data_IF_527231131001
#
_entry.id   IF_527231131001
#
_cell.length_a   1.000
_cell.length_b   1.000
_cell.length_c   1.000
_cell.angle_alpha   90.00
_cell.angle_beta   90.00
_cell.angle_gamma   90.00
#
_symmetry.space_group_name_H-M   'P 1'
#
loop_
_entity.id
_entity.type
_entity.pdbx_description
1 polymer ?
#
# COMPACT_ATOMS: atom_id res chain seq x y z
N UNK A 1 21.00 2.34 3.53
CA UNK A 1 20.40 1.76 3.09
C UNK A 1 20.49 0.08 3.97
N UNK A 2 20.02 -0.60 4.51
CA UNK A 2 21.13 -2.41 4.40
C UNK A 2 19.17 -2.86 4.53
N UNK A 3 19.50 -3.88 3.59
CA UNK A 3 18.14 -4.92 3.08
C UNK A 3 18.17 -5.95 3.18
N UNK A 4 17.51 -6.61 4.18
CA UNK A 4 16.92 -8.08 4.37
C UNK A 4 16.21 -8.38 3.56
N UNK A 5 16.54 -9.94 3.08
CA UNK A 5 15.72 -11.03 2.51
C UNK A 5 14.96 -11.68 3.45
N UNK A 6 13.76 -11.42 3.68
CA UNK A 6 12.80 -12.57 4.45
C UNK A 6 12.22 -13.19 4.13
N UNK A 7 11.36 -14.08 4.40
CA UNK A 7 9.91 -14.51 4.29
C UNK A 7 9.16 -14.55 5.23
N UNK A 8 7.54 -14.18 4.53
CA UNK A 8 6.25 -13.75 5.61
C UNK A 8 5.42 -15.26 5.44
N UNK A 9 5.46 -15.71 6.50
CA UNK A 9 4.36 -16.83 6.48
C UNK A 9 3.13 -15.98 5.97
N UNK A 10 2.38 -16.78 4.51
CA UNK A 10 0.74 -15.99 4.16
C UNK A 10 -0.33 -16.69 4.13
N UNK A 11 -1.55 -16.27 4.19
CA UNK A 11 -2.57 -17.29 4.75
C UNK A 11 -2.61 -18.29 3.48
N UNK A 12 -2.65 -19.23 3.83
CA UNK A 12 -2.92 -20.60 2.75
C UNK A 12 -1.58 -21.71 2.83
N UNK A 13 -0.65 -21.09 3.82
CA UNK A 13 0.41 -21.84 3.72
C UNK A 13 1.50 -21.56 2.76
N UNK A 14 1.78 -20.78 2.21
CA UNK A 14 3.20 -20.87 1.30
C UNK A 14 3.40 -19.24 1.75
N UNK A 15 4.38 -18.87 1.45
CA UNK A 15 5.52 -17.52 1.98
C UNK A 15 5.15 -16.63 1.26
N UNK A 16 5.81 -15.62 1.47
CA UNK A 16 5.71 -13.99 0.34
C UNK A 16 7.28 -13.70 0.82
N UNK A 17 7.75 -13.81 -0.46
CA UNK A 17 9.24 -13.24 -0.38
C UNK A 17 9.18 -11.62 -0.40
N UNK A 18 10.04 -11.68 0.67
CA UNK A 18 9.69 -9.70 1.25
C UNK A 18 11.54 -9.29 1.12
N UNK A 19 11.47 -7.97 0.87
CA UNK A 19 13.21 -7.30 1.24
C UNK A 19 12.65 -6.12 2.26
N UNK A 20 13.15 -6.17 3.34
CA UNK A 20 13.27 -5.07 4.44
C UNK A 20 14.27 -3.96 4.19
N UNK A 21 14.02 -2.67 3.60
CA UNK A 21 14.60 -1.81 3.19
C UNK A 21 14.87 -1.07 5.32
N UNK A 22 15.79 -1.12 5.44
CA UNK A 22 16.47 -0.56 6.61
C UNK A 22 17.55 1.20 6.11
N UNK A 23 16.80 1.92 7.30
CA UNK A 23 18.14 2.67 7.27
C UNK A 23 19.33 2.56 7.69
N UNK A 24 20.74 3.37 7.72
CA UNK A 24 21.35 3.22 8.68
C UNK A 24 21.32 3.56 10.10
N UNK A 25 20.69 4.40 10.59
CA UNK A 25 20.06 5.11 11.80
C UNK A 25 19.05 4.31 12.45
N UNK A 26 18.51 4.04 13.53
CA UNK A 26 17.31 3.66 14.31
C UNK A 26 15.89 3.82 12.94
N UNK A 27 15.02 3.21 12.74
CA UNK A 27 14.16 3.91 11.93
C UNK A 27 13.02 4.54 13.10
N UNK A 28 12.73 5.39 12.31
CA UNK A 28 11.51 6.56 13.01
C UNK A 28 9.67 5.81 13.06
N UNK A 29 10.38 5.10 11.88
CA UNK A 29 8.68 4.57 11.75
C UNK A 29 9.00 3.42 10.47
N UNK A 30 8.05 2.34 10.37
CA UNK A 30 7.81 1.63 9.48
C UNK A 30 6.68 1.74 7.98
N UNK A 31 6.93 1.31 6.83
CA UNK A 31 5.87 1.43 6.13
C UNK A 31 5.91 0.20 5.25
N UNK A 32 4.42 -0.40 4.63
CA UNK A 32 4.18 -1.14 3.66
C UNK A 32 4.48 -1.07 2.05
N UNK A 33 5.10 -1.92 0.89
CA UNK A 33 4.90 -1.12 -0.04
C UNK A 33 4.12 -2.49 -0.79
N UNK A 34 3.05 -2.08 -1.08
CA UNK A 34 2.35 -2.67 -1.89
C UNK A 34 2.25 -2.54 -3.68
N UNK A 35 3.11 -3.09 -4.46
CA UNK A 35 3.41 -3.15 -6.18
C UNK A 35 2.30 -3.15 -6.45
N UNK A 36 1.76 -2.42 -7.87
CA UNK A 36 1.30 -3.07 -9.16
C UNK A 36 0.63 -4.59 -9.44
N UNK A 37 -0.35 -4.51 -10.12
CA UNK A 37 -0.60 -6.03 -10.54
C UNK A 37 0.27 -6.28 -11.87
N UNK A 38 0.88 -7.63 -11.45
CA UNK A 38 2.11 -8.67 -12.37
C UNK A 38 2.62 -7.97 -11.99
N UNK A 39 3.51 -7.13 -11.21
CA UNK A 39 4.86 -6.35 -11.03
C UNK A 39 5.72 -7.33 -9.87
N UNK A 40 6.69 -6.74 -9.30
CA UNK A 40 7.31 -7.40 -8.06
C UNK A 40 8.13 -6.18 -7.28
N UNK A 41 7.90 -6.76 -5.87
CA UNK A 41 8.91 -5.96 -5.09
C UNK A 41 10.12 -4.92 -5.74
N UNK A 42 10.70 -5.82 -6.49
CA UNK A 42 12.33 -5.05 -7.35
C UNK A 42 11.89 -4.31 -8.58
N UNK A 43 10.26 -3.57 -8.57
CA UNK A 43 9.96 -2.60 -9.47
C UNK A 43 11.04 -1.80 -9.56
N UNK A 44 11.42 -0.64 -10.39
CA UNK A 44 12.04 0.38 -9.98
C UNK A 44 11.95 1.36 -9.22
N UNK A 45 10.71 2.00 -9.88
CA UNK A 45 10.15 2.73 -9.23
C UNK A 45 10.04 2.48 -7.39
N UNK A 46 9.27 1.47 -6.87
CA UNK A 46 9.18 0.97 -5.75
C UNK A 46 10.45 0.81 -5.08
N UNK A 47 12.05 0.51 -5.44
CA UNK A 47 12.76 0.17 -4.99
C UNK A 47 13.62 1.80 -4.70
N UNK A 48 13.41 2.65 -5.99
CA UNK A 48 13.54 4.04 -5.36
C UNK A 48 13.27 5.13 -4.68
N UNK A 49 11.74 4.79 -4.36
CA UNK A 49 10.69 5.06 -3.08
C UNK A 49 11.33 4.73 -2.32
N UNK A 50 11.76 3.73 -1.84
CA UNK A 50 11.86 2.68 -0.84
C UNK A 50 13.38 3.33 -0.26
N UNK A 51 14.50 3.35 -0.74
CA UNK A 51 16.10 3.94 -1.11
C UNK A 51 14.98 5.81 -0.10
N UNK A 52 14.45 6.32 -1.42
CA UNK A 52 14.52 7.82 -0.44
C UNK A 52 14.02 7.51 0.66
N UNK A 53 12.70 6.88 1.10
CA UNK A 53 12.40 6.79 2.42
C UNK A 53 12.77 6.44 3.58
N UNK A 54 14.45 5.55 3.02
CA UNK A 54 14.88 5.01 4.05
C UNK A 54 16.04 5.65 4.43
N UNK A 55 16.22 7.03 3.68
CA UNK A 55 17.17 8.12 4.07
C UNK A 55 16.40 8.87 4.93
N UNK A 56 15.05 8.87 4.74
CA UNK A 56 14.00 9.90 6.14
C UNK A 56 14.15 8.95 7.35
N UNK A 57 15.12 8.23 7.52
CA UNK A 57 14.32 6.73 8.56
C UNK A 57 13.39 6.34 8.42
N UNK A 58 12.86 5.98 7.39
CA UNK A 58 11.60 5.62 7.16
C UNK A 58 12.08 3.80 7.28
N UNK A 59 12.01 2.46 7.59
CA UNK A 59 11.67 1.29 7.12
C UNK A 59 10.90 0.88 6.49
N UNK A 60 11.20 0.42 5.12
CA UNK A 60 10.28 -0.01 4.13
C UNK A 60 10.87 -1.61 4.08
N UNK A 61 9.25 -2.54 3.88
CA UNK A 61 9.06 -3.65 3.76
C UNK A 61 8.35 -3.83 2.62
N UNK A 62 9.04 -4.50 1.20
CA UNK A 62 8.39 -4.51 0.14
C UNK A 62 8.76 -6.17 -0.27
N UNK A 63 7.17 -6.43 -0.77
CA UNK A 63 7.15 -7.52 -1.03
C UNK A 63 5.97 -7.94 -1.88
N UNK A 64 6.88 -9.37 -2.30
CA UNK A 64 5.78 -10.00 -3.97
C UNK A 64 4.26 -10.68 -3.50
N UNK A 65 3.35 -10.09 -3.94
CA UNK A 65 2.18 -10.74 -3.49
C UNK A 65 1.86 -12.23 -4.30
N UNK A 66 1.03 -12.92 -3.37
CA UNK A 66 0.94 -13.94 -3.91
C UNK A 66 1.33 -14.76 -5.21
N UNK A 67 1.58 -15.30 -6.00
CA UNK A 67 2.08 -15.82 -7.21
C UNK A 67 2.34 -15.07 -8.18
N UNK A 68 3.00 -14.02 -7.77
CA UNK A 68 3.89 -13.27 -8.47
C UNK A 68 5.45 -13.33 -7.84
N UNK A 69 6.24 -12.77 -8.45
CA UNK A 69 8.04 -12.63 -8.07
C UNK A 69 8.51 -13.84 -7.55
N UNK A 70 9.01 -13.88 -6.52
CA UNK A 70 9.63 -15.02 -5.61
C UNK A 70 8.48 -15.35 -4.34
N UNK A 71 7.59 -14.77 -3.93
CA UNK A 71 6.81 -15.44 -3.26
C UNK A 71 6.17 -17.02 -3.84
N UNK A 72 5.18 -17.79 -3.04
CA UNK A 72 4.75 -18.86 -3.17
C UNK A 72 3.45 -18.81 -3.45
N UNK A 73 2.71 -19.84 -4.01
CA UNK A 73 1.23 -19.74 -4.47
C UNK A 73 0.99 -19.82 -5.83
N UNK A 74 -0.09 -19.74 -6.83
CA UNK A 74 -0.28 -19.59 -8.26
C UNK A 74 -1.12 -18.50 -8.35
N UNK A 75 -0.68 -17.55 -9.30
CA UNK A 75 -1.73 -16.77 -9.55
C UNK A 75 -2.66 -16.31 -9.83
N UNK A 76 -3.28 -17.59 -10.36
CA UNK A 76 -4.68 -17.95 -10.96
C UNK A 76 -5.83 -17.93 -9.58
N UNK A 77 -4.92 -18.17 -9.01
CA UNK A 77 -5.60 -18.36 -7.39
C UNK A 77 -5.64 -17.16 -6.76
N UNK A 78 -5.21 -16.03 -6.80
CA UNK A 78 -5.15 -14.95 -6.40
C UNK A 78 -6.60 -13.68 -6.41
N UNK A 79 -6.59 -12.83 -5.89
CA UNK A 79 -7.75 -11.97 -6.12
C UNK A 79 -7.53 -10.68 -5.15
N UNK A 80 -8.31 -9.61 -5.56
CA UNK A 80 -7.84 -8.37 -4.04
C UNK A 80 -8.19 -8.66 -2.83
N UNK A 81 -8.58 -9.60 -2.77
CA UNK A 81 -9.11 -10.45 -1.37
C UNK A 81 -7.73 -10.93 -0.66
N UNK A 82 -7.13 -11.75 -1.67
CA UNK A 82 -5.63 -12.32 -1.03
C UNK A 82 -4.93 -11.51 -0.56
N UNK A 83 -5.03 -10.48 -2.09
CA UNK A 83 -3.98 -9.10 -2.08
C UNK A 83 -4.16 -8.78 0.01
N UNK A 84 -4.93 -8.12 0.05
CA UNK A 84 -5.24 -7.04 1.00
C UNK A 84 -5.02 -8.70 2.27
N UNK A 85 -4.97 -9.97 2.26
CA UNK A 85 -4.49 -10.68 3.10
C UNK A 85 -3.61 -10.99 3.49
N UNK A 86 -2.22 -10.84 1.92
CA UNK A 86 -0.67 -10.93 2.37
C UNK A 86 -0.50 -9.67 2.69
N UNK A 87 -1.30 -8.51 2.22
CA UNK A 87 -0.79 -7.23 3.25
C UNK A 87 -0.87 -6.95 4.57
N UNK A 88 -2.14 -8.32 5.35
CA UNK A 88 -2.46 -7.54 6.16
C UNK A 88 -0.71 -8.42 7.01
N UNK A 89 -1.02 -9.91 6.55
CA UNK A 89 0.36 -10.57 7.11
C UNK A 89 1.29 -10.24 6.83
N UNK A 90 2.08 -9.13 5.84
CA UNK A 90 3.19 -8.33 6.06
C UNK A 90 3.62 -7.37 7.11
N UNK A 91 1.79 -6.75 7.06
CA UNK A 91 1.92 -5.79 8.11
C UNK A 91 1.81 -6.43 9.84
N UNK A 92 1.58 -7.72 9.76
CA UNK A 92 1.62 -8.42 11.12
C UNK A 92 2.89 -8.97 11.43
N UNK A 93 3.59 -9.55 10.28
CA UNK A 93 5.43 -10.05 10.14
C UNK A 93 5.87 -8.72 10.86
N UNK A 94 5.57 -7.14 10.34
CA UNK A 94 6.45 -6.13 10.70
C UNK A 94 5.66 -6.05 12.30
N UNK A 95 4.97 -6.37 12.71
CA UNK A 95 4.63 -5.64 14.42
C UNK A 95 5.00 -6.66 15.28
N UNK A 96 5.16 -7.97 14.87
CA UNK A 96 5.80 -9.38 15.81
C UNK A 96 7.16 -8.75 15.41
N UNK A 97 7.81 -8.53 14.80
CA UNK A 97 9.56 -8.57 14.84
C UNK A 97 9.94 -7.23 14.98
N UNK A 98 9.46 -6.44 14.61
CA UNK A 98 10.01 -4.87 14.95
C UNK A 98 8.57 -3.85 15.50
N UNK A 99 8.03 -2.84 14.49
CA UNK A 99 6.89 -2.06 14.67
C UNK A 99 6.06 -2.32 13.61
N UNK A 100 4.89 -2.09 14.19
CA UNK A 100 3.83 -2.02 13.35
C UNK A 100 3.82 -1.23 12.02
N UNK A 101 3.72 -1.19 11.04
CA UNK A 101 3.49 -0.18 9.64
C UNK A 101 2.59 0.92 10.59
N UNK A 102 3.41 2.28 10.24
CA UNK A 102 2.52 3.54 10.23
C UNK A 102 1.97 4.34 9.15
N UNK A 103 2.92 3.37 7.80
CA UNK A 103 2.22 4.28 6.40
C UNK A 103 2.01 2.88 5.59
N UNK A 104 1.41 2.70 4.63
CA UNK A 104 0.76 2.08 3.57
C UNK A 104 1.00 2.90 2.34
N UNK A 105 1.87 2.18 1.18
CA UNK A 105 2.11 2.70 -0.05
C UNK A 105 1.56 1.11 -0.77
N UNK A 106 0.49 2.20 -1.63
CA UNK A 106 -0.50 1.22 -2.85
C UNK A 106 0.47 1.86 -4.65
N UNK A 107 1.19 0.98 -5.33
CA UNK A 107 1.04 1.46 -6.43
C UNK A 107 0.16 0.61 -7.46
N UNK A 108 -0.49 1.34 -8.19
CA UNK A 108 -1.87 0.83 -9.09
C UNK A 108 -2.79 0.05 -8.62
N UNK A 109 -2.81 -1.20 -8.68
CA UNK A 109 -4.13 -2.34 -8.06
C UNK A 109 -3.27 -2.10 -6.67
N UNK A 110 -2.24 -2.22 -5.96
CA UNK A 110 -1.42 -2.54 -4.94
C UNK A 110 -2.20 -0.99 -4.01
N UNK A 111 -2.14 -0.10 -4.64
CA UNK A 111 -3.22 1.04 -4.46
C UNK A 111 -4.48 0.98 -3.58
N UNK A 112 -5.86 0.37 -4.63
CA UNK A 112 -6.72 -0.52 -4.27
C UNK A 112 -6.49 -1.10 -3.31
N UNK A 113 -5.40 -2.26 -3.13
CA UNK A 113 -5.19 -3.00 -1.95
C UNK A 113 -4.58 -2.52 -0.75
N UNK A 114 -4.01 -1.43 -0.72
CA UNK A 114 -4.03 -0.59 0.58
C UNK A 114 -5.20 0.15 1.29
N UNK A 115 -5.90 0.35 0.40
CA UNK A 115 -7.21 1.30 0.40
C UNK A 115 -8.02 0.18 1.44
N UNK A 116 -8.31 -0.73 1.00
CA UNK A 116 -9.09 -1.97 1.21
C UNK A 116 -8.65 -2.56 3.21
N UNK A 117 -6.96 -2.87 2.54
CA UNK A 117 -6.56 -3.13 4.05
C UNK A 117 -6.26 -2.19 5.49
N UNK A 118 -6.23 -1.30 4.78
CA UNK A 118 -6.36 -0.04 5.91
C UNK A 118 -6.90 -0.36 7.07
N UNK A 119 -7.70 -0.55 7.02
CA UNK A 119 -9.01 -0.66 8.53
C UNK A 119 -8.43 -1.50 8.93
N UNK A 120 -8.08 -2.66 8.99
CA UNK A 120 -7.60 -4.02 9.18
C UNK A 120 -6.02 -3.95 10.26
N UNK A 121 -5.49 -2.87 10.04
CA UNK A 121 -3.95 -2.28 10.34
C UNK A 121 -3.64 -1.50 11.45
N UNK A 122 -4.05 -1.63 12.58
CA UNK A 122 -4.42 -0.55 13.55
C UNK A 122 -3.55 0.01 13.66
N UNK A 123 -2.03 -0.60 13.31
CA UNK A 123 -0.75 0.55 13.28
C UNK A 123 -0.60 2.00 12.74
N UNK A 124 -1.66 1.31 11.31
CA UNK A 124 -1.26 2.60 10.29
C UNK A 124 -1.83 4.09 10.56
N UNK A 125 -1.33 4.78 10.27
CA UNK A 125 -1.60 6.04 10.15
C UNK A 125 -2.19 7.07 9.14
N UNK A 126 -1.10 6.36 8.17
CA UNK A 126 -0.99 7.12 6.34
C UNK A 126 -1.16 6.43 5.46
N UNK A 127 -1.44 6.50 4.65
CA UNK A 127 -2.20 5.79 3.43
C UNK A 127 -1.89 6.69 1.90
N UNK A 128 -1.02 6.10 1.14
CA UNK A 128 -0.18 6.37 -0.37
C UNK A 128 -0.95 6.10 -1.37
N UNK A 129 -1.68 6.31 -2.18
CA UNK A 129 -1.97 5.72 -3.28
C UNK A 129 -1.11 6.37 -4.49
N UNK A 130 -0.69 5.65 -5.09
CA UNK A 130 0.12 6.30 -6.70
C UNK A 130 -0.60 5.15 -7.69
N UNK A 131 -0.89 6.46 -9.33
CA UNK A 131 -1.27 5.92 -10.26
C UNK A 131 -2.47 4.69 -9.92
N UNK A 132 -3.52 4.76 -8.78
CA UNK A 132 -4.47 3.71 -8.55
C UNK A 132 -5.39 3.80 -8.89
N UNK A 133 -6.57 2.98 -9.26
CA UNK A 133 -7.39 3.17 -9.99
C UNK A 133 -8.51 3.15 -8.30
N UNK A 134 -9.89 3.98 -9.15
CA UNK A 134 -10.79 4.14 -7.74
C UNK A 134 -11.52 3.33 -7.02
N UNK A 135 -11.44 2.57 -8.79
CA UNK A 135 -12.47 0.90 -8.63
C UNK A 135 -11.68 0.03 -9.64
N UNK A 136 -11.31 -0.64 -8.16
CA UNK A 136 -10.38 -2.02 -8.80
C UNK A 136 -11.00 -2.76 -10.04
N UNK A 137 -12.25 -2.63 -10.16
CA UNK A 137 -13.09 -3.42 -11.27
C UNK A 137 -12.64 -2.54 -12.85
N UNK A 138 -11.85 -1.34 -12.82
CA UNK A 138 -11.23 -0.84 -13.68
C UNK A 138 -10.22 -2.33 -14.50
N UNK A 139 -9.61 -2.85 -13.82
CA UNK A 139 -8.91 -3.88 -14.66
C UNK A 139 -9.69 -4.81 -15.45
N UNK A 140 -11.19 -4.82 -15.15
CA UNK A 140 -12.05 -5.21 -16.06
C UNK A 140 -11.64 -4.66 -17.61
N UNK A 141 -11.63 -3.55 -17.84
CA UNK A 141 -11.07 -2.84 -18.98
C UNK A 141 -9.81 -3.19 -19.66
N UNK A 142 -8.74 -3.44 -19.43
CA UNK A 142 -7.91 -3.67 -19.14
C UNK A 142 -7.71 -5.58 -19.93
N UNK A 143 -8.75 -6.05 -19.55
CA UNK A 143 -9.01 -7.45 -19.84
C UNK A 143 -9.47 -7.65 -21.05
N UNK A 144 -10.22 -6.54 -21.63
CA UNK A 144 -11.27 -6.69 -22.82
C UNK A 144 -11.59 -8.27 -23.27
N UNK A 145 -11.51 -8.53 -24.13
CA UNK A 145 -12.92 -10.12 -24.63
C UNK A 145 -12.12 -10.97 -23.47
N UNK A 146 -11.04 -11.23 -22.72
CA UNK A 146 -10.77 -12.32 -22.17
C UNK A 146 -11.49 -12.20 -20.81
N UNK A 147 -12.35 -10.76 -20.52
CA UNK A 147 -13.20 -11.15 -19.20
C UNK A 147 -14.45 -11.84 -19.22
N UNK A 148 -14.94 -11.78 -20.67
CA UNK A 148 -16.20 -12.89 -20.92
C UNK A 148 -15.90 -14.26 -21.40
N UNK A 149 -14.17 -14.28 -22.03
CA UNK A 149 -13.94 -15.64 -21.50
C UNK A 149 -13.95 -16.54 -20.63
N UNK A 150 -13.33 -15.22 -19.08
CA UNK A 150 -13.20 -15.43 -17.94
C UNK A 150 -14.59 -16.13 -17.20
N UNK A 151 -15.38 -15.42 -17.65
CA UNK A 151 -16.98 -15.69 -16.82
C UNK A 151 -17.73 -16.84 -17.55
N UNK A 152 -17.35 -17.02 -19.01
CA UNK A 152 -18.11 -18.16 -19.48
C UNK A 152 -17.46 -19.77 -19.12
N UNK A 153 -16.07 -19.63 -19.25
CA UNK A 153 -15.38 -20.84 -19.14
C UNK A 153 -14.51 -20.98 -17.58
N UNK A 154 -14.86 -20.49 -17.05
CA UNK A 154 -14.07 -19.98 -15.64
C UNK A 154 -12.62 -19.97 -15.28
N UNK A 155 -12.04 -19.91 -16.65
CA UNK A 155 -10.86 -18.76 -16.27
C UNK A 155 -10.40 -18.97 -17.73
N UNK A 156 -9.43 -17.92 -18.42
CA UNK A 156 -8.65 -17.39 -19.31
C UNK A 156 -7.40 -16.81 -18.94
N UNK A 157 -6.48 -17.44 -19.78
CA UNK A 157 -4.87 -16.71 -19.72
C UNK A 157 -5.16 -15.26 -20.59
N UNK A 158 -4.57 -14.28 -20.26
CA UNK A 158 -4.48 -12.91 -20.21
C UNK A 158 -2.88 -12.21 -20.48
N UNK A 159 -2.75 -11.45 -21.17
CA UNK A 159 -1.49 -11.12 -21.59
C UNK A 159 -1.73 -9.30 -20.90
N UNK A 160 -0.94 -9.11 -20.02
CA UNK A 160 -0.82 -8.28 -19.14
C UNK A 160 1.01 -7.48 -19.19
N UNK A 161 1.63 -6.44 -19.73
CA UNK A 161 2.55 -6.20 -19.99
C UNK A 161 3.61 -7.07 -20.66
N UNK A 162 2.87 -7.65 -21.23
CA UNK A 162 3.81 -8.48 -22.39
C UNK A 162 3.81 -9.73 -21.49
N UNK A 163 3.33 -10.30 -20.79
CA UNK A 163 3.49 -11.94 -19.82
C UNK A 163 2.25 -12.03 -19.71
N UNK A 164 1.64 -13.60 -20.08
CA UNK A 164 0.83 -14.47 -19.72
C UNK A 164 0.43 -14.75 -18.71
N UNK A 165 -0.69 -14.27 -17.82
CA UNK A 165 -1.33 -14.50 -16.80
C UNK A 165 -2.55 -15.89 -16.60
N UNK A 166 -3.07 -17.00 -16.03
CA UNK A 166 -4.22 -17.21 -15.69
C UNK A 166 -5.02 -16.27 -14.96
N UNK A 167 -6.08 -15.77 -15.26
CA UNK A 167 -7.18 -15.44 -14.38
C UNK A 167 -8.70 -16.74 -14.39
N UNK A 168 -8.89 -16.59 -13.42
CA UNK A 168 -10.14 -17.36 -12.91
C UNK A 168 -11.19 -16.34 -12.62
N UNK A 169 -12.44 -16.89 -12.59
CA UNK A 169 -13.33 -16.24 -12.23
C UNK A 169 -14.24 -15.59 -10.68
N UNK A 170 -13.23 -16.62 -9.72
CA UNK A 170 -13.12 -15.92 -8.38
C UNK A 170 -12.68 -14.69 -8.80
N UNK A 171 -11.65 -14.07 -9.18
CA UNK A 171 -10.89 -13.09 -9.25
C UNK A 171 -12.12 -11.99 -9.17
N UNK A 172 -12.50 -11.88 -10.72
CA UNK A 172 -14.16 -11.31 -11.26
C UNK A 172 -15.15 -11.18 -10.32
N UNK A 173 -15.57 -12.46 -9.97
CA UNK A 173 -16.30 -12.58 -8.75
C UNK A 173 -16.02 -11.71 -6.91
N UNK A 174 -14.87 -11.70 -6.86
CA UNK A 174 -14.14 -11.11 -5.77
C UNK A 174 -14.25 -9.59 -5.74
N UNK A 175 -14.29 -8.77 -6.89
CA UNK A 175 -14.08 -7.56 -7.18
C UNK A 175 -15.37 -6.82 -7.46
N UNK A 176 -16.39 -8.00 -8.00
CA UNK A 176 -18.24 -7.29 -7.87
C UNK A 176 -18.60 -6.94 -6.26
N UNK A 177 -17.92 -8.22 -5.62
CA UNK A 177 -18.36 -7.98 -4.14
C UNK A 177 -18.17 -6.80 -3.39
N UNK A 178 -17.06 -5.49 -4.17
CA UNK A 178 -16.68 -4.63 -2.98
C UNK A 178 -17.57 -3.47 -3.45
N UNK A 179 -17.53 -2.17 -2.49
CA UNK A 179 -18.26 -1.15 -2.33
C UNK A 179 -16.63 0.10 -2.29
N UNK A 180 -15.92 0.26 -3.28
CA UNK A 180 -14.86 1.44 -3.33
C UNK A 180 -15.07 2.71 -2.88
N UNK A 181 -15.82 3.22 -3.34
CA UNK A 181 -16.29 4.25 -2.62
C UNK A 181 -16.74 4.63 -1.01
N UNK A 182 -17.53 3.38 -0.54
CA UNK A 182 -17.42 3.27 0.90
C UNK A 182 -16.08 3.03 1.81
N UNK A 183 -15.25 2.19 0.80
CA UNK A 183 -14.18 2.13 1.67
C UNK A 183 -13.49 3.17 1.35
N UNK A 184 -13.06 3.94 0.76
CA UNK A 184 -12.63 5.29 0.23
C UNK A 184 -12.94 6.08 1.72
N UNK A 185 -14.23 6.32 1.45
CA UNK A 185 -14.66 7.29 2.49
C UNK A 185 -14.84 7.06 3.67
N UNK A 186 -14.68 5.53 4.27
CA UNK A 186 -14.55 5.14 5.37
C UNK A 186 -12.92 4.49 5.83
N UNK A 187 -12.01 5.33 5.11
CA UNK A 187 -10.90 4.49 5.12
C UNK A 187 -10.56 5.66 6.61
N UNK A 188 -10.77 6.48 7.10
CA UNK A 188 -10.12 7.02 8.63
C UNK A 188 -8.57 7.07 9.13
N UNK A 189 -8.24 7.47 7.60
CA UNK A 189 -6.60 7.43 7.76
C UNK A 189 -6.06 8.58 7.32
N UNK A 190 -5.16 9.50 7.14
CA UNK A 190 -4.27 10.52 6.73
C UNK A 190 -4.09 9.98 4.69
N UNK A 191 -5.06 10.34 4.06
CA UNK A 191 -4.86 10.27 2.55
C UNK A 191 -3.84 11.14 1.78
N UNK A 192 -2.49 10.29 0.90
CA UNK A 192 -1.89 11.13 0.22
C UNK A 192 -2.07 10.32 -1.43
N UNK A 193 -2.99 11.33 -2.14
CA UNK A 193 -3.18 10.82 -3.46
C UNK A 193 -1.91 10.90 -4.54
N UNK A 194 -1.00 10.47 -5.46
CA UNK A 194 -0.15 10.83 -6.34
C UNK A 194 -0.86 9.96 -7.52
N UNK A 195 -0.43 10.84 -8.25
CA UNK A 195 -1.19 10.70 -10.54
C UNK A 195 -0.48 11.70 -10.96
N UNK A 196 -0.36 10.60 -12.04
CA UNK A 196 0.16 11.66 -13.38
C UNK A 196 -1.05 12.13 -14.28
N UNK A 197 -1.04 13.52 -14.78
CA UNK A 197 -2.19 13.75 -15.67
C UNK A 197 -1.72 12.62 -17.33
N UNK A 198 -0.58 12.23 -17.46
CA UNK A 198 -0.15 11.62 -18.69
C UNK A 198 -0.24 9.81 -18.57
N UNK A 199 -1.17 9.41 -17.41
CA UNK A 199 -0.99 8.07 -16.91
C UNK A 199 -2.25 7.78 -18.17
N UNK A 200 -1.21 6.94 -19.10
CA UNK A 200 -2.28 5.73 -19.84
C UNK A 200 -2.93 4.44 -19.59
N UNK A 201 -2.94 4.12 -18.55
CA UNK A 201 -3.43 2.76 -17.60
C UNK A 201 -4.22 3.18 -17.01
N UNK A 202 -4.20 4.08 -15.82
CA UNK A 202 -5.60 4.28 -15.25
C UNK A 202 -5.29 5.84 -15.32
N UNK A 203 -6.31 6.27 -15.65
CA UNK A 203 -6.87 7.70 -16.10
C UNK A 203 -6.89 8.95 -14.60
N UNK A 204 -6.28 10.03 -15.25
CA UNK A 204 -6.29 11.54 -13.59
C UNK A 204 -7.77 10.82 -12.92
N UNK A 205 -8.97 11.09 -13.74
CA UNK A 205 -10.25 10.87 -13.51
C UNK A 205 -9.94 9.82 -11.95
N UNK A 206 -9.29 9.13 -11.93
CA UNK A 206 -9.21 8.51 -10.89
C UNK A 206 -8.64 8.62 -9.04
N UNK A 207 -7.67 9.40 -9.34
CA UNK A 207 -7.12 10.26 -8.62
C UNK A 207 -8.53 11.36 -7.90
N UNK A 208 -9.24 11.79 -8.52
CA UNK A 208 -10.24 13.09 -8.82
C UNK A 208 -11.35 12.31 -7.45
N UNK A 209 -11.83 10.85 -7.96
CA UNK A 209 -12.58 10.07 -7.22
C UNK A 209 -12.13 9.70 -6.29
N UNK A 210 -10.97 9.30 -5.58
CA UNK A 210 -10.38 8.92 -4.51
C UNK A 210 -10.30 10.06 -3.85
N UNK A 211 -9.90 11.42 -4.56
CA UNK A 211 -9.57 12.29 -3.41
C UNK A 211 -11.46 12.74 -2.91
N UNK A 212 -12.12 12.99 -4.03
CA UNK A 212 -13.88 13.41 -3.50
C UNK A 212 -14.34 12.69 -2.49
N UNK A 213 -14.16 11.20 -2.42
CA UNK A 213 -14.70 10.53 -1.68
C UNK A 213 -13.89 10.30 -0.05
N UNK A 214 -12.88 10.68 -0.57
CA UNK A 214 -12.17 10.50 1.09
C UNK A 214 -12.47 11.68 1.95
N UNK A 215 -12.41 11.18 3.02
CA UNK A 215 -12.48 12.47 4.33
C UNK A 215 -11.18 12.75 4.90
N UNK A 216 -10.96 14.02 5.20
CA UNK A 216 -9.75 14.69 5.76
C UNK A 216 -9.07 13.69 6.69
N UNK A 217 -7.77 13.97 6.99
CA UNK A 217 -7.14 14.25 6.20
C UNK A 217 -6.33 13.87 4.39
N UNK A 218 -6.83 14.78 3.89
CA UNK A 218 -5.89 13.94 2.46
C UNK A 218 -5.45 15.22 1.76
N UNK A 219 -4.56 14.76 1.04
CA UNK A 219 -3.76 15.54 -0.05
C UNK A 219 -3.62 14.85 -1.52
N UNK A 220 -3.34 15.86 -2.70
CA UNK A 220 -3.41 15.35 -4.04
C UNK A 220 -2.01 16.05 -4.41
N UNK A 221 -1.07 15.44 -5.07
CA UNK A 221 -0.04 15.64 -5.71
C UNK A 221 -0.12 15.43 -7.06
N UNK A 222 0.20 16.02 -8.28
CA UNK A 222 0.53 15.48 -9.67
C UNK A 222 2.28 15.04 -9.69
N UNK A 223 1.73 14.35 -10.26
CA UNK A 223 3.23 13.22 -10.83
C UNK A 223 3.22 13.87 -12.55
N UNK A 224 3.30 15.14 -13.05
CA UNK A 224 3.07 15.96 -14.30
C UNK A 224 3.62 14.84 -15.38
N UNK A 225 4.68 14.79 -15.18
CA UNK A 225 5.77 14.00 -16.59
C UNK A 225 5.77 12.08 -15.84
N UNK A 226 4.87 11.78 -14.96
CA UNK A 226 5.69 10.72 -14.79
C UNK A 226 4.49 9.41 -15.74
N UNK A 227 4.99 8.57 -16.13
CA UNK A 227 4.29 7.27 -16.70
C UNK A 227 3.52 6.42 -15.86
N UNK A 228 2.71 5.67 -16.11
CA UNK A 228 2.06 4.84 -15.12
C UNK A 228 2.92 3.76 -13.93
N UNK A 229 4.23 3.69 -14.37
CA UNK A 229 5.50 2.81 -13.66
C UNK A 229 6.24 3.59 -12.64
N UNK A 230 6.23 5.06 -12.96
CA UNK A 230 7.13 6.26 -12.43
C UNK A 230 8.51 5.86 -13.52
N UNK A 231 8.92 5.16 -14.08
CA UNK A 231 10.18 4.31 -15.04
C UNK A 231 10.94 5.62 -14.84
N UNK A 232 10.99 7.20 -15.52
CA UNK A 232 11.98 7.81 -15.07
C UNK A 232 12.56 7.75 -13.61
N UNK A 233 14.20 8.09 -13.32
CA UNK A 233 14.34 8.07 -11.81
C UNK A 233 13.88 8.98 -11.13
N UNK A 234 13.76 10.10 -11.84
CA UNK A 234 13.07 11.53 -11.43
C UNK A 234 12.04 11.28 -10.58
N UNK A 235 11.09 10.93 -11.09
CA UNK A 235 9.54 10.87 -10.86
C UNK A 235 9.61 10.23 -9.77
N UNK A 236 10.39 8.64 -9.17
CA UNK A 236 10.11 8.23 -8.66
C UNK A 236 10.79 8.98 -7.12
N UNK A 237 11.95 8.87 -7.73
CA UNK A 237 12.68 10.05 -6.50
C UNK A 237 11.70 11.07 -5.80
N UNK A 238 11.12 11.50 -6.49
CA UNK A 238 10.31 12.90 -6.30
C UNK A 238 8.87 12.15 -5.73
N UNK A 239 8.22 11.44 -5.98
CA UNK A 239 7.27 10.09 -5.37
C UNK A 239 8.16 10.40 -4.02
N UNK A 240 8.87 9.78 -3.78
CA UNK A 240 9.45 9.41 -3.00
C UNK A 240 9.63 10.25 -1.48
N UNK A 241 10.59 11.41 -1.55
CA UNK A 241 10.80 13.11 -1.20
C UNK A 241 9.10 12.94 -0.71
N UNK A 242 8.65 13.13 -1.79
CA UNK A 242 6.90 13.62 -1.78
C UNK A 242 6.22 13.38 -0.05
N UNK A 243 6.28 11.67 -0.33
CA UNK A 243 5.65 10.61 1.01
C UNK A 243 6.84 11.32 1.56
N UNK A 244 8.05 11.01 1.98
CA UNK A 244 9.21 11.16 3.21
C UNK A 244 8.06 12.64 3.92
N UNK A 245 7.88 13.88 3.20
CA UNK A 245 7.91 14.84 3.78
C UNK A 245 6.58 14.97 4.17
N UNK A 246 5.27 14.61 3.42
CA UNK A 246 4.12 14.42 3.71
C UNK A 246 3.48 13.54 4.91
N UNK A 247 3.93 12.20 5.13
CA UNK A 247 3.81 11.52 6.47
C UNK A 247 4.63 11.73 7.90
N UNK A 248 5.65 12.70 7.60
CA UNK A 248 6.14 12.73 8.72
C UNK A 248 5.36 13.43 9.69
N UNK A 249 4.07 13.90 9.93
CA UNK A 249 3.18 14.71 10.77
C UNK A 249 2.65 13.13 11.29
N UNK A 250 2.18 12.33 10.58
CA UNK A 250 1.72 11.10 10.90
C UNK A 250 2.30 10.09 11.54
N UNK A 251 3.76 10.46 11.47
CA UNK A 251 4.45 8.84 11.85
C UNK A 251 5.03 9.22 12.99
N UNK A 252 5.31 10.64 13.63
CA UNK A 252 5.66 10.90 14.82
C UNK A 252 3.99 9.85 16.08
N UNK A 253 5.49 9.34 17.09
CA UNK A 253 4.75 8.86 18.10
C UNK A 253 3.61 9.97 18.56
N UNK A 254 2.27 9.27 18.53
CA UNK A 254 1.44 10.12 19.37
C UNK A 254 2.03 10.51 20.91
N UNK A 255 1.85 11.56 21.28
CA UNK A 255 2.45 12.16 22.21
C UNK A 255 1.72 11.13 23.13
N UNK A 256 1.89 10.47 24.46
CA UNK A 256 1.88 9.61 25.03
C UNK A 256 0.57 10.74 25.90
N UNK A 257 -0.52 10.65 26.62
CA UNK A 257 -0.88 11.58 27.52
C UNK A 257 -0.56 11.78 28.11
N UNK A 258 0.03 13.14 28.68
CA UNK A 258 0.82 13.04 29.90
C UNK A 258 -0.41 13.21 31.02
N UNK A 259 -0.17 12.13 31.80
CA UNK A 259 -0.76 11.92 32.52
C UNK A 259 -0.09 13.40 33.64
N UNK A 260 -1.03 14.39 34.06
CA UNK A 260 -1.35 15.29 34.66
C UNK A 260 -0.97 14.33 36.04
N UNK A 261 -0.33 14.32 36.86
CA UNK A 261 0.12 13.84 37.91
C UNK A 261 -0.33 15.48 38.67
N UNK A 262 -1.26 15.97 39.27
CA UNK A 262 -1.84 16.84 39.87
C UNK A 262 -1.73 16.23 40.97
N UNK A 263 -0.49 16.73 41.61
CA UNK A 263 0.23 17.25 42.66
C UNK A 263 -1.19 17.65 43.63
N UNK A 264 -2.05 16.98 44.38
CA UNK A 264 -2.72 17.30 45.63
C UNK A 264 -1.81 18.38 46.34
N UNK A 265 -2.49 19.57 46.16
CA UNK A 265 -2.33 20.36 47.24
C UNK A 265 -2.94 20.73 48.88
N UNK A 266 -3.03 19.72 49.86
CA UNK A 266 -3.76 19.80 50.64
C UNK A 266 -2.80 18.76 51.58
N UNK A 267 -2.15 18.60 52.41
CA UNK A 267 -1.63 18.16 53.57
C UNK A 267 -0.74 19.05 53.98
N UNK A 268 -1.12 20.58 54.96
CA UNK A 268 -0.37 21.12 55.11
C UNK A 268 -0.94 21.42 56.36
N UNK A 269 -0.27 21.31 57.52
CA UNK A 269 -0.54 22.48 59.19
C UNK A 269 -1.96 21.67 60.05
N UNK A 270 -1.02 21.09 60.84
CA UNK A 270 -1.54 20.50 61.99
C UNK A 270 -0.74 21.20 63.27
N UNK A 271 0.04 21.55 63.69
CA UNK A 271 -0.31 22.47 65.13
C UNK A 271 0.63 21.23 65.57
N UNK A 272 1.37 21.77 66.96
CA UNK A 272 2.35 21.64 67.71
C UNK A 272 3.23 23.07 68.63
#
# INVERSE_FOLDING_TARGET
MQPQKLEIPAPGGQHLSAILDLPVDAPVAYAVFAHCFTCSKDLKAVYHISRTLTRERIGVLRFDFSGLGESGGDFADTSLRSNVADLIAAAEFLTSRFEGPRLLIGHSFGGAAVLQAAAAIPSCRAVVTIAAPADPRHVFQTLGPAAEAIVSRGEADVTIAGRSFTLRKKFLDDLAGIDPEATIRDLNRALLVMHSPLDDVVGIENATRIFQAARHPKSFVSLDQADHLLSNLADSRYAGAVIAAWSRRYLAPTPAARRTARSCPQCGSGRG
#
